data_IF_708216605886
#
_entry.id   IF_708216605886
#
_cell.length_a   1.000
_cell.length_b   1.000
_cell.length_c   1.000
_cell.angle_alpha   90.00
_cell.angle_beta   90.00
_cell.angle_gamma   90.00
#
_symmetry.space_group_name_H-M   'P 1'
#
loop_
_entity.id
_entity.type
_entity.pdbx_description
1 polymer ?
#
# COMPACT_ATOMS: atom_id res chain seq x y z
N UNK A 1 1.61 9.52 -15.40
CA UNK A 1 2.73 8.57 -15.57
C UNK A 1 1.76 7.28 -16.29
N UNK A 2 2.59 6.19 -16.88
CA UNK A 2 2.49 5.43 -17.79
C UNK A 2 1.67 4.33 -17.28
N UNK A 3 0.41 3.76 -18.13
CA UNK A 3 -0.86 2.61 -17.39
C UNK A 3 0.52 1.20 -16.78
N UNK A 4 1.66 0.61 -17.58
CA UNK A 4 2.09 0.12 -17.12
C UNK A 4 3.26 0.51 -15.79
N UNK A 5 3.39 1.48 -15.71
CA UNK A 5 4.03 1.87 -14.01
C UNK A 5 3.22 2.00 -13.33
N UNK A 6 2.18 2.39 -13.44
CA UNK A 6 1.20 3.06 -12.56
C UNK A 6 1.04 1.39 -12.38
N UNK A 7 0.49 0.37 -12.56
CA UNK A 7 0.25 -0.77 -12.46
C UNK A 7 1.51 -1.78 -12.18
N UNK A 8 2.62 -1.51 -12.01
CA UNK A 8 3.70 -2.33 -11.43
C UNK A 8 4.03 -1.20 -9.71
N UNK A 9 3.82 -0.30 -9.73
CA UNK A 9 4.00 0.37 -8.81
C UNK A 9 2.62 -0.32 -7.31
N UNK A 10 1.51 -0.18 -8.19
CA UNK A 10 0.46 -0.85 -7.88
C UNK A 10 0.24 -2.41 -7.07
N UNK A 11 1.21 -3.13 -8.13
CA UNK A 11 1.31 -4.27 -7.70
C UNK A 11 2.56 -4.16 -6.36
N UNK A 12 3.57 -3.51 -6.47
CA UNK A 12 4.53 -3.54 -5.61
C UNK A 12 3.99 -3.06 -4.38
N UNK A 13 3.22 -1.87 -3.99
CA UNK A 13 2.12 -1.38 -3.06
C UNK A 13 1.72 -2.83 -2.28
N UNK A 14 0.91 -3.35 -2.90
CA UNK A 14 -0.21 -4.48 -2.60
C UNK A 14 0.90 -5.59 -1.94
N UNK A 15 2.63 -5.88 -2.80
CA UNK A 15 3.04 -6.66 -1.97
C UNK A 15 3.93 -6.47 -0.54
N UNK A 16 3.78 -5.11 -0.69
CA UNK A 16 4.94 -4.41 0.89
C UNK A 16 3.40 -4.61 1.61
N UNK A 17 1.91 -4.05 1.64
CA UNK A 17 1.32 -3.67 2.55
C UNK A 17 0.84 -5.52 3.09
N UNK A 18 1.21 -6.69 1.99
CA UNK A 18 0.35 -7.56 2.52
C UNK A 18 1.76 -8.49 3.26
N UNK A 19 2.77 -8.31 3.14
CA UNK A 19 4.12 -8.17 3.54
C UNK A 19 3.73 -7.56 5.03
N UNK A 20 3.88 -6.24 5.39
CA UNK A 20 4.09 -5.66 6.28
C UNK A 20 2.52 -6.25 7.31
N UNK A 21 1.66 -6.03 6.83
CA UNK A 21 0.49 -6.27 7.37
C UNK A 21 0.56 -7.98 8.09
N UNK A 22 1.19 -9.27 7.10
CA UNK A 22 1.39 -10.38 7.94
C UNK A 22 2.93 -10.05 8.62
N UNK A 23 3.62 -9.26 8.69
CA UNK A 23 4.73 -9.55 9.93
C UNK A 23 4.08 -8.46 11.15
N UNK A 24 3.20 -7.77 11.15
CA UNK A 24 2.68 -6.77 11.66
C UNK A 24 1.40 -7.50 12.60
N UNK A 25 0.41 -8.60 12.22
CA UNK A 25 0.04 -9.61 12.47
C UNK A 25 0.72 -10.90 13.28
N UNK A 26 1.81 -10.71 12.93
CA UNK A 26 2.21 -11.74 14.43
C UNK A 26 2.56 -11.07 15.87
N UNK A 27 2.22 -12.49 16.48
CA UNK A 27 2.39 -11.91 18.16
C UNK A 27 3.73 -10.86 18.90
N UNK A 28 3.24 -10.02 19.65
CA UNK A 28 4.07 -9.20 20.08
C UNK A 28 4.85 -10.09 21.10
N UNK A 29 6.15 -9.95 20.79
CA UNK A 29 6.83 -10.58 22.02
C UNK A 29 7.07 -9.11 22.97
N UNK A 30 6.99 -9.31 24.32
CA UNK A 30 7.36 -7.96 25.03
C UNK A 30 8.75 -8.06 26.03
N UNK A 31 9.60 -9.52 25.91
CA UNK A 31 10.89 -9.23 25.89
C UNK A 31 11.86 -8.56 24.67
N UNK A 32 11.15 -8.42 23.42
CA UNK A 32 11.31 -7.98 21.86
C UNK A 32 10.79 -6.87 21.19
N UNK A 33 10.96 -5.72 21.85
CA UNK A 33 9.77 -4.87 21.05
C UNK A 33 10.28 -4.94 19.78
N UNK A 34 8.98 -4.34 18.81
CA UNK A 34 9.27 -4.03 18.01
C UNK A 34 9.76 -3.03 17.07
N UNK A 35 11.15 -2.77 16.63
CA UNK A 35 11.55 -1.94 15.93
C UNK A 35 11.26 -1.54 14.87
N UNK A 36 10.74 -2.02 14.01
CA UNK A 36 10.14 -1.36 12.59
C UNK A 36 8.59 -1.42 12.61
N UNK A 37 8.21 -0.25 12.51
CA UNK A 37 6.48 0.00 12.81
C UNK A 37 5.51 -0.58 11.80
N UNK A 38 5.35 -2.21 11.68
CA UNK A 38 5.01 -2.66 10.46
C UNK A 38 3.47 -2.23 10.01
N UNK A 39 2.43 -1.94 11.60
CA UNK A 39 1.09 -1.56 10.93
C UNK A 39 1.29 -0.26 10.25
N UNK A 40 2.40 0.54 10.60
CA UNK A 40 1.82 1.80 9.95
C UNK A 40 2.93 2.02 8.33
N UNK A 41 3.47 1.04 8.20
CA UNK A 41 3.90 0.60 6.72
C UNK A 41 2.94 0.03 5.77
N UNK A 42 1.81 -0.71 6.47
CA UNK A 42 1.04 -1.55 6.05
C UNK A 42 0.21 -0.21 5.44
N UNK A 43 -0.36 0.57 6.45
CA UNK A 43 -0.99 1.34 6.80
C UNK A 43 -0.88 2.11 5.16
N UNK A 44 0.37 3.04 5.31
CA UNK A 44 1.04 3.92 4.53
C UNK A 44 0.98 3.10 3.02
N UNK A 45 1.46 1.94 2.57
CA UNK A 45 1.11 1.09 1.30
C UNK A 45 0.40 0.91 0.91
N UNK A 46 -1.20 0.79 1.96
CA UNK A 46 -2.63 0.64 2.01
C UNK A 46 -3.02 1.89 0.76
N UNK A 47 -2.70 3.15 1.42
CA UNK A 47 -3.32 4.27 1.42
C UNK A 47 -2.35 4.49 -0.36
N UNK A 48 -0.67 4.61 -0.41
CA UNK A 48 -0.74 4.24 -1.26
C UNK A 48 -0.93 3.15 -2.36
N UNK A 49 -1.78 2.71 -2.43
CA UNK A 49 -2.21 1.52 -3.59
C UNK A 49 -4.09 2.25 -3.65
N UNK A 50 -4.22 2.39 -2.63
CA UNK A 50 -5.67 3.65 -2.87
C UNK A 50 -5.91 4.30 -4.10
N UNK A 51 -4.74 5.24 -3.62
CA UNK A 51 -4.24 6.54 -4.45
C UNK A 51 -3.94 5.85 -5.87
N UNK A 52 -3.14 4.99 -5.84
CA UNK A 52 -2.62 4.50 -7.31
C UNK A 52 -3.86 3.96 -8.10
N UNK A 53 -4.84 3.20 -7.60
CA UNK A 53 -6.59 3.00 -8.06
C UNK A 53 -7.34 3.82 -8.27
N UNK A 54 -7.03 5.18 -7.73
CA UNK A 54 -7.93 6.26 -8.38
C UNK A 54 -7.16 6.92 -9.19
N UNK A 55 -5.62 7.03 -9.27
CA UNK A 55 -4.79 7.20 -10.56
C UNK A 55 -5.42 6.74 -12.14
N UNK A 56 -5.58 5.06 -11.69
CA UNK A 56 -6.25 4.56 -12.89
C UNK A 56 -7.70 5.07 -13.77
N UNK A 57 -8.54 4.97 -12.03
CA UNK A 57 -9.21 5.71 -12.99
C UNK A 57 -9.40 7.16 -13.60
N UNK A 58 -8.10 7.63 -13.37
CA UNK A 58 -8.38 9.02 -14.41
C UNK A 58 -7.68 8.91 -15.88
N UNK A 59 -6.89 7.67 -15.32
CA UNK A 59 -6.40 7.51 -16.85
C UNK A 59 -6.95 6.64 -17.96
N UNK A 60 -7.98 6.51 -16.86
CA UNK A 60 -9.48 5.48 -18.08
C UNK A 60 -10.23 6.72 -18.06
N UNK A 61 -9.91 7.78 -17.89
CA UNK A 61 -10.99 8.98 -18.07
C UNK A 61 -12.20 9.47 -17.47
N UNK A 62 -12.03 8.16 -16.12
CA UNK A 62 -12.96 8.58 -14.57
C UNK A 62 -12.53 10.14 -14.06
N UNK A 63 -12.76 10.92 -14.82
CA UNK A 63 -12.19 12.38 -14.15
C UNK A 63 -13.65 12.50 -12.77
N UNK A 64 -12.45 12.98 -11.05
CA UNK A 64 -13.31 13.65 -10.17
C UNK A 64 -13.63 14.75 -10.17
N UNK A 65 -15.30 14.87 -10.60
CA UNK A 65 -16.07 15.86 -10.35
C UNK A 65 -16.14 16.28 -8.76
N UNK A 66 -15.67 18.12 -9.25
CA UNK A 66 -15.82 18.42 -8.28
C UNK A 66 -16.82 19.73 -8.15
#
# INVERSE_FOLDING_TARGET
MSMTLTLSLLAGALIVAGFAGWRGARPSDFLKPRMVPWRFIMLLAGALAFLLMVHIGTLMGVTPRT
#
